data_IF_637239939457
#
_entry.id   IF_637239939457
#
_cell.length_a   1.000
_cell.length_b   1.000
_cell.length_c   1.000
_cell.angle_alpha   90.00
_cell.angle_beta   90.00
_cell.angle_gamma   90.00
#
_symmetry.space_group_name_H-M   'P 1'
#
loop_
_entity.id
_entity.type
_entity.pdbx_description
1 polymer ?
#
# COMPACT_ATOMS: atom_id res chain seq x y z
N UNK A 1 20.52 7.94 5.30
CA UNK A 1 19.84 6.54 4.61
C UNK A 1 18.66 6.84 4.61
N UNK A 2 17.70 7.24 3.44
CA UNK A 2 16.33 6.75 2.95
C UNK A 2 16.16 5.14 2.96
N UNK A 3 15.71 4.49 4.39
CA UNK A 3 15.13 3.17 4.35
C UNK A 3 13.97 2.80 3.84
N UNK A 4 13.98 2.24 3.09
CA UNK A 4 12.66 1.72 2.05
C UNK A 4 11.66 0.78 3.31
N UNK A 5 10.54 1.31 3.04
CA UNK A 5 9.51 0.54 4.29
C UNK A 5 8.36 -0.10 3.34
N UNK A 6 8.33 -1.56 3.85
CA UNK A 6 7.29 -2.13 2.98
C UNK A 6 5.72 -1.48 3.88
N UNK A 7 4.90 -1.82 3.06
CA UNK A 7 3.48 -1.86 3.51
C UNK A 7 2.94 -2.39 2.49
N UNK A 8 1.44 -2.76 3.49
CA UNK A 8 0.72 -4.31 3.18
C UNK A 8 -0.26 -3.39 2.68
N UNK A 9 -0.71 -3.64 1.50
CA UNK A 9 -1.74 -3.39 0.55
C UNK A 9 -3.37 -3.71 0.98
N UNK A 10 -4.54 -3.51 1.16
CA UNK A 10 -5.35 -4.00 1.23
C UNK A 10 -6.24 -4.54 0.48
N UNK A 11 -6.04 -4.24 -1.01
CA UNK A 11 -6.69 -4.58 -1.63
C UNK A 11 -5.68 -5.93 -2.60
N UNK A 12 -4.52 -5.57 -2.00
CA UNK A 12 -3.73 -6.95 -3.00
C UNK A 12 -3.13 -7.83 -1.91
N UNK A 13 -2.47 -9.32 -2.28
CA UNK A 13 -1.53 -9.97 -1.08
C UNK A 13 -0.56 -9.68 -1.38
N UNK A 14 0.11 -8.46 -2.16
CA UNK A 14 1.51 -8.09 -2.17
C UNK A 14 1.42 -7.20 -1.41
N UNK A 15 2.78 -7.15 -0.83
CA UNK A 15 3.49 -6.41 -0.40
C UNK A 15 4.17 -4.83 -0.89
N UNK A 16 4.11 -3.60 -0.71
CA UNK A 16 5.06 -2.75 -1.91
C UNK A 16 5.97 -2.32 -0.95
N UNK A 17 7.16 -2.70 -1.51
CA UNK A 17 8.33 -1.84 -0.96
C UNK A 17 8.38 -0.22 -1.34
N UNK A 18 8.19 0.41 -0.64
CA UNK A 18 8.48 2.03 -1.01
C UNK A 18 8.95 2.92 -0.01
N UNK A 19 9.87 3.70 -0.49
CA UNK A 19 10.21 5.01 0.45
C UNK A 19 9.58 6.00 0.92
N UNK A 20 8.57 6.31 0.14
CA UNK A 20 7.24 7.30 0.36
C UNK A 20 5.85 6.98 0.23
N UNK A 21 5.47 6.96 0.84
CA UNK A 21 3.88 6.82 0.84
C UNK A 21 3.21 6.89 -0.48
N UNK A 22 3.41 7.65 -1.25
CA UNK A 22 3.56 8.44 -2.24
C UNK A 22 3.21 7.17 -3.66
N UNK A 23 4.29 6.33 -3.55
CA UNK A 23 4.40 5.31 -4.70
C UNK A 23 3.15 4.03 -3.67
N UNK A 24 3.03 3.93 -2.60
CA UNK A 24 2.00 2.97 -2.33
C UNK A 24 0.90 3.65 -3.05
N UNK A 25 0.59 5.08 -2.92
CA UNK A 25 -0.92 5.02 -3.26
C UNK A 25 -1.00 5.43 -4.69
N UNK A 26 0.12 5.28 -5.19
CA UNK A 26 0.00 4.46 -6.76
C UNK A 26 0.00 3.33 -6.59
N UNK A 27 0.34 2.35 -6.69
CA UNK A 27 0.14 1.11 -6.26
C UNK A 27 -1.19 0.92 -6.17
N UNK A 28 -1.85 1.30 -5.34
CA UNK A 28 -3.48 1.13 -4.99
C UNK A 28 -4.02 1.83 -5.87
N UNK A 29 -3.51 2.81 -6.39
CA UNK A 29 -4.44 3.51 -7.69
C UNK A 29 -4.91 2.70 -8.75
N UNK A 30 -3.47 2.22 -9.67
CA UNK A 30 -3.88 1.04 -10.21
C UNK A 30 -5.07 0.05 -9.65
N UNK A 31 -4.66 -0.37 -8.42
CA UNK A 31 -6.11 -1.10 -8.70
C UNK A 31 -6.93 -0.99 -8.33
N UNK A 32 -7.37 0.82 -8.20
CA UNK A 32 -8.88 0.81 -8.32
C UNK A 32 -8.79 0.96 -9.72
N UNK A 33 -8.05 1.04 -11.39
CA UNK A 33 -8.40 1.12 -12.61
C UNK A 33 -8.70 -0.36 -13.12
N UNK A 34 -8.00 -1.43 -12.68
CA UNK A 34 -7.52 -2.53 -13.08
C UNK A 34 -9.30 -3.52 -12.47
N UNK A 35 -9.26 -2.86 -11.56
CA UNK A 35 -10.52 -3.71 -10.04
C UNK A 35 -11.85 -3.38 -10.00
N UNK A 36 -12.16 -2.84 -10.99
CA UNK A 36 -14.07 -2.16 -10.87
C UNK A 36 -14.64 -2.45 -10.21
N UNK A 37 -15.78 -2.06 -9.32
CA UNK A 37 -16.07 -0.50 -9.35
C UNK A 37 -16.68 0.13 -8.06
N UNK A 38 -16.33 -0.32 -6.71
CA UNK A 38 -16.89 0.20 -5.77
C UNK A 38 -16.15 1.80 -5.63
N UNK A 39 -17.15 2.88 -6.08
CA UNK A 39 -16.38 3.84 -6.46
C UNK A 39 -16.46 4.68 -4.88
N UNK A 40 -16.37 4.13 -4.29
CA UNK A 40 -16.53 4.63 -2.52
C UNK A 40 -14.97 4.76 -2.72
N UNK A 41 -14.21 3.96 -2.90
CA UNK A 41 -12.54 3.82 -2.14
C UNK A 41 -12.26 5.52 -2.31
N UNK A 42 -12.01 6.56 -2.09
CA UNK A 42 -11.74 7.68 -1.94
C UNK A 42 -9.79 7.53 -1.52
N UNK A 43 -9.18 8.61 -1.88
CA UNK A 43 -7.66 8.91 -1.76
C UNK A 43 -7.54 8.83 -0.60
N UNK A 44 -8.03 9.73 0.33
CA UNK A 44 -8.16 9.70 1.76
C UNK A 44 -8.14 8.49 2.66
N UNK A 45 -9.24 7.76 1.83
CA UNK A 45 -9.17 5.82 2.74
C UNK A 45 -8.26 5.65 2.02
N UNK A 46 -7.15 5.57 0.79
CA UNK A 46 -5.94 4.63 0.29
C UNK A 46 -4.86 5.00 1.61
N UNK A 47 -4.67 6.57 2.23
CA UNK A 47 -3.87 7.16 2.81
C UNK A 47 -3.94 6.57 4.34
N UNK A 48 -5.70 6.21 4.86
CA UNK A 48 -5.35 5.53 5.97
C UNK A 48 -5.47 4.20 5.77
N UNK A 49 -5.57 3.51 4.91
CA UNK A 49 -5.43 2.04 4.84
C UNK A 49 -3.80 1.36 4.42
N UNK A 50 -3.00 2.40 4.11
CA UNK A 50 -1.69 1.90 4.18
C UNK A 50 -1.07 2.42 5.53
N UNK A 51 -0.83 0.90 5.97
CA UNK A 51 0.21 0.46 7.36
C UNK A 51 1.36 0.60 7.00
N UNK A 52 2.48 1.11 7.73
CA UNK A 52 3.88 0.40 7.60
C UNK A 52 3.57 -0.76 8.39
N UNK A 53 4.21 -1.47 7.70
CA UNK A 53 4.84 -3.20 7.61
C UNK A 53 5.90 -2.88 8.14
N UNK A 54 6.18 -2.56 9.08
CA UNK A 54 8.00 -3.08 9.78
C UNK A 54 7.38 -4.40 9.55
N UNK A 55 8.19 -5.23 8.65
CA UNK A 55 8.08 -6.48 8.36
C UNK A 55 9.46 -6.69 9.57
N UNK A 56 9.32 -7.45 10.74
CA UNK A 56 10.08 -7.43 11.33
C UNK A 56 9.76 -9.38 11.25
N UNK A 57 11.12 -9.51 10.38
CA UNK A 57 11.38 -10.93 10.41
C UNK A 57 11.85 -11.20 11.12
N UNK A 58 10.72 -12.18 11.87
CA UNK A 58 10.34 -13.20 12.87
C UNK A 58 11.23 -14.15 11.71
N UNK A 59 12.10 -14.40 12.00
CA UNK A 59 13.21 -15.38 11.25
C UNK A 59 13.33 -16.75 12.79
N UNK A 60 12.08 -17.38 12.81
CA UNK A 60 12.39 -18.94 13.61
C UNK A 60 12.66 -20.04 12.58
#
# INVERSE_FOLDING_TARGET
MPTAKQFQCPFCAFNVTAMDEEEVVKHVRTHKQDHHPDASVSESDIRGMIKDVEVSRSGR
#
